data_IF_736568086462
#
_entry.id   IF_736568086462
#
_cell.length_a   1.000
_cell.length_b   1.000
_cell.length_c   1.000
_cell.angle_alpha   90.00
_cell.angle_beta   90.00
_cell.angle_gamma   90.00
#
_symmetry.space_group_name_H-M   'P 1'
#
loop_
_entity.id
_entity.type
_entity.pdbx_description
1 polymer ?
#
# COMPACT_ATOMS: atom_id res chain seq x y z
N UNK A 1 -33.12 76.93 40.90
CA UNK A 1 -32.09 76.13 41.71
C UNK A 1 -32.51 74.27 41.41
N UNK A 2 -31.64 73.61 40.37
CA UNK A 2 -31.36 72.84 40.78
C UNK A 2 -31.88 71.13 40.80
N UNK A 3 -32.12 70.60 40.42
CA UNK A 3 -31.41 69.37 39.78
C UNK A 3 -31.41 68.40 41.06
N UNK A 4 -31.49 66.82 40.57
CA UNK A 4 -31.14 65.80 39.31
C UNK A 4 -31.85 64.71 39.32
N UNK A 5 -32.14 64.67 37.80
CA UNK A 5 -32.88 63.18 37.59
C UNK A 5 -32.46 61.96 37.90
N UNK A 6 -33.16 61.04 38.33
CA UNK A 6 -32.84 60.01 38.79
C UNK A 6 -32.33 59.23 37.36
N UNK A 7 -31.18 59.07 37.56
CA UNK A 7 -30.46 57.91 36.25
C UNK A 7 -30.57 57.05 36.84
N UNK A 8 -31.51 55.74 36.66
CA UNK A 8 -31.72 54.36 36.38
C UNK A 8 -30.76 54.01 35.78
N UNK A 9 -29.48 53.80 36.47
CA UNK A 9 -28.43 52.77 35.70
C UNK A 9 -28.96 51.57 35.28
N UNK A 10 -29.92 51.19 34.34
CA UNK A 10 -30.57 49.65 33.98
C UNK A 10 -29.54 48.90 33.25
N UNK A 11 -28.86 48.27 34.11
CA UNK A 11 -28.04 47.31 33.37
C UNK A 11 -28.98 46.51 32.67
N UNK A 12 -29.15 46.40 31.56
CA UNK A 12 -30.39 45.30 29.94
C UNK A 12 -29.37 44.53 30.38
N UNK A 13 -29.79 43.19 30.94
CA UNK A 13 -29.44 41.92 30.83
C UNK A 13 -29.49 41.63 29.33
N UNK A 14 -28.70 41.74 28.40
CA UNK A 14 -28.61 40.85 26.97
C UNK A 14 -28.22 39.40 27.56
N UNK A 15 -29.15 38.49 27.33
CA UNK A 15 -29.75 37.21 27.23
C UNK A 15 -29.13 36.42 26.11
N UNK A 16 -27.76 37.02 25.65
CA UNK A 16 -27.69 35.99 24.08
C UNK A 16 -27.19 34.18 24.07
N UNK A 17 -27.87 33.56 25.56
CA UNK A 17 -27.38 32.32 25.85
C UNK A 17 -27.83 31.64 24.63
N UNK A 18 -29.03 31.88 23.82
CA UNK A 18 -29.55 31.40 22.77
C UNK A 18 -28.88 30.57 21.57
N UNK A 19 -28.17 32.30 20.81
CA UNK A 19 -27.07 32.16 19.61
C UNK A 19 -25.95 31.36 20.21
N UNK A 20 -25.29 31.71 21.47
CA UNK A 20 -23.99 31.12 21.57
C UNK A 20 -24.24 30.02 21.65
N UNK A 21 -24.95 28.96 22.01
CA UNK A 21 -25.49 27.75 22.10
C UNK A 21 -25.45 27.12 20.29
N UNK A 22 -25.77 27.56 19.57
CA UNK A 22 -26.32 27.52 18.21
C UNK A 22 -24.77 27.63 17.76
N UNK A 23 -24.36 28.43 18.06
CA UNK A 23 -22.79 28.93 17.42
C UNK A 23 -21.95 27.79 18.15
N UNK A 24 -21.67 27.01 19.46
CA UNK A 24 -21.05 25.99 19.92
C UNK A 24 -21.52 24.86 19.17
N UNK A 25 -22.71 24.56 19.21
CA UNK A 25 -23.02 23.37 18.43
C UNK A 25 -23.11 23.14 16.84
N UNK A 26 -22.50 24.25 16.64
CA UNK A 26 -21.96 24.05 15.12
C UNK A 26 -20.57 24.13 14.76
N UNK A 27 -19.65 24.48 16.05
CA UNK A 27 -18.59 24.18 15.90
C UNK A 27 -18.33 22.55 16.14
N UNK A 28 -18.73 22.56 17.17
CA UNK A 28 -18.73 21.21 17.32
C UNK A 28 -19.12 20.23 16.13
N UNK A 29 -19.89 20.54 15.60
CA UNK A 29 -20.96 19.64 14.17
C UNK A 29 -19.48 20.03 13.19
N UNK A 30 -18.83 20.91 12.99
CA UNK A 30 -18.07 20.72 12.14
C UNK A 30 -16.77 20.14 12.68
N UNK A 31 -16.31 20.60 13.76
CA UNK A 31 -14.79 19.63 14.16
C UNK A 31 -14.97 18.10 14.10
N UNK A 32 -16.48 17.81 14.75
CA UNK A 32 -16.65 15.87 14.24
C UNK A 32 -17.14 15.84 12.91
N UNK A 33 -17.01 16.76 11.68
CA UNK A 33 -17.10 16.27 10.78
C UNK A 33 -15.78 16.29 9.77
N UNK A 34 -14.73 17.26 10.27
CA UNK A 34 -13.40 17.06 9.96
C UNK A 34 -12.99 16.16 10.41
N UNK A 35 -13.02 15.24 11.81
CA UNK A 35 -12.64 14.57 12.31
C UNK A 35 -12.96 13.14 11.46
N UNK A 36 -14.10 12.80 11.53
CA UNK A 36 -14.71 11.85 10.69
C UNK A 36 -14.68 11.74 9.18
N UNK A 37 -14.65 12.69 8.27
CA UNK A 37 -13.64 13.00 7.18
C UNK A 37 -11.83 12.51 7.30
N UNK A 38 -11.05 12.54 8.20
CA UNK A 38 -10.00 12.63 8.30
C UNK A 38 -9.90 10.79 8.57
N UNK A 39 -10.54 10.23 9.48
CA UNK A 39 -10.43 9.00 9.50
C UNK A 39 -10.70 8.27 8.75
N UNK A 40 -11.88 8.74 7.65
CA UNK A 40 -12.16 8.11 6.10
C UNK A 40 -11.37 7.80 5.43
N UNK A 41 -10.56 9.19 5.22
CA UNK A 41 -9.10 9.42 4.32
C UNK A 41 -8.44 8.14 4.68
N UNK A 42 -8.04 8.36 6.01
CA UNK A 42 -6.73 7.64 6.63
C UNK A 42 -7.05 6.29 6.44
N UNK A 43 -8.17 5.39 6.44
CA UNK A 43 -9.50 3.78 6.18
C UNK A 43 -9.22 3.65 4.41
N UNK A 44 -9.11 4.60 3.83
CA UNK A 44 -9.04 4.47 2.51
C UNK A 44 -7.42 4.62 1.61
N UNK A 45 -6.85 5.15 2.65
CA UNK A 45 -4.92 4.95 2.24
C UNK A 45 -4.62 3.63 2.62
N UNK A 46 -4.80 3.31 4.35
CA UNK A 46 -4.39 2.23 4.63
C UNK A 46 -4.98 1.04 3.98
N UNK A 47 -6.09 0.72 3.58
CA UNK A 47 -6.50 -0.47 2.32
C UNK A 47 -5.76 -0.39 1.01
N UNK A 48 -5.56 0.70 0.86
CA UNK A 48 -4.34 0.93 -0.96
C UNK A 48 -3.19 -0.01 -0.37
N UNK A 49 -2.61 1.04 0.79
CA UNK A 49 -1.51 0.23 1.28
C UNK A 49 -1.34 -1.01 1.45
N UNK A 50 -2.19 -1.56 2.37
CA UNK A 50 -2.39 -3.55 2.72
C UNK A 50 -2.25 -3.94 1.31
N UNK A 51 -2.77 -3.80 0.23
CA UNK A 51 -3.33 -3.72 -1.25
C UNK A 51 -1.33 -4.25 -1.74
N UNK A 52 -1.02 -2.85 -1.68
CA UNK A 52 0.60 -2.87 -2.28
C UNK A 52 1.47 -3.95 -1.40
N UNK A 53 1.51 -3.85 -0.27
CA UNK A 53 2.39 -4.78 0.31
C UNK A 53 2.26 -6.25 0.07
N UNK A 54 0.29 -5.89 0.28
CA UNK A 54 0.16 -8.10 -0.08
C UNK A 54 1.11 -8.34 -1.39
N UNK A 55 0.53 -7.19 -2.74
CA UNK A 55 1.26 -7.64 -3.85
C UNK A 55 2.87 -7.38 -3.90
N UNK A 56 3.35 -6.76 -2.84
CA UNK A 56 4.64 -6.80 -2.99
C UNK A 56 5.30 -8.19 -2.19
N UNK A 57 4.67 -8.73 -0.94
CA UNK A 57 4.90 -9.78 -0.69
C UNK A 57 4.95 -11.22 -1.77
N UNK A 58 4.17 -11.37 -2.09
CA UNK A 58 3.48 -12.12 -3.04
C UNK A 58 4.31 -12.38 -4.26
N UNK A 59 4.97 -10.85 -4.81
CA UNK A 59 5.83 -11.19 -5.76
C UNK A 59 7.29 -11.71 -5.28
N UNK A 60 7.53 -11.45 -3.88
CA UNK A 60 9.06 -12.11 -3.30
C UNK A 60 8.48 -13.70 -2.92
N UNK A 61 7.71 -14.13 -2.74
CA UNK A 61 7.12 -15.36 -2.69
C UNK A 61 7.54 -15.93 -3.83
N UNK A 62 6.60 -15.09 -5.17
CA UNK A 62 6.61 -16.27 -6.30
C UNK A 62 8.39 -15.62 -6.83
N UNK A 63 9.18 -14.96 -6.22
CA UNK A 63 10.63 -14.94 -6.81
C UNK A 63 11.17 -15.50 -6.43
N UNK A 64 11.28 -16.25 -4.78
CA UNK A 64 11.93 -17.46 -4.01
C UNK A 64 11.53 -18.82 -4.72
N UNK A 65 10.23 -18.82 -4.43
CA UNK A 65 9.55 -20.24 -5.56
C UNK A 65 10.79 -19.96 -6.80
N UNK A 66 10.73 -18.95 -7.80
CA UNK A 66 11.03 -19.17 -9.11
C UNK A 66 12.65 -19.79 -9.23
N UNK A 67 13.32 -18.91 -7.82
CA UNK A 67 14.76 -19.78 -7.58
C UNK A 67 14.75 -21.13 -7.38
N UNK A 68 14.08 -21.32 -6.29
CA UNK A 68 14.02 -22.97 -5.83
C UNK A 68 13.96 -23.67 -6.99
N UNK A 69 12.90 -23.61 -7.64
CA UNK A 69 12.60 -24.17 -9.11
C UNK A 69 13.76 -24.17 -10.15
N UNK A 70 14.41 -23.06 -10.27
CA UNK A 70 15.54 -22.97 -11.65
C UNK A 70 16.37 -23.89 -10.71
N UNK A 71 16.95 -23.82 -9.24
CA UNK A 71 17.90 -24.24 -8.95
C UNK A 71 17.79 -26.03 -8.97
N UNK A 72 16.43 -26.33 -8.68
CA UNK A 72 15.97 -27.54 -9.27
C UNK A 72 16.04 -28.51 -10.39
N UNK A 73 15.77 -27.37 -11.27
CA UNK A 73 16.08 -27.68 -12.51
C UNK A 73 17.30 -28.18 -12.83
N UNK A 74 18.31 -26.90 -12.88
CA UNK A 74 19.30 -27.19 -12.47
C UNK A 74 20.19 -28.45 -12.25
N UNK A 75 19.88 -28.88 -11.31
CA UNK A 75 20.29 -29.80 -10.39
C UNK A 75 20.28 -31.17 -11.34
N UNK A 76 18.90 -31.47 -12.02
CA UNK A 76 18.19 -32.52 -12.61
C UNK A 76 18.59 -32.56 -14.04
N UNK A 77 18.74 -31.17 -14.37
CA UNK A 77 19.44 -30.88 -16.28
C UNK A 77 20.53 -30.11 -16.03
N UNK A 78 21.56 -31.02 -16.44
CA UNK A 78 22.77 -29.95 -16.76
C UNK A 78 22.68 -28.91 -17.78
N UNK A 79 21.69 -28.77 -19.19
CA UNK A 79 21.41 -28.17 -20.27
C UNK A 79 20.19 -26.91 -19.93
N UNK A 80 20.02 -26.95 -18.71
CA UNK A 80 18.62 -25.97 -18.22
C UNK A 80 19.07 -25.14 -18.28
N UNK A 81 18.83 -24.04 -19.40
CA UNK A 81 19.24 -22.27 -19.51
C UNK A 81 18.58 -21.26 -19.19
N UNK A 82 17.38 -21.22 -18.74
CA UNK A 82 16.23 -21.02 -18.11
C UNK A 82 14.67 -21.08 -18.35
N UNK A 83 13.87 -20.71 -18.53
CA UNK A 83 12.29 -20.43 -18.94
C UNK A 83 11.51 -19.60 -17.99
N UNK A 84 10.70 -19.21 -18.63
CA UNK A 84 9.49 -18.31 -18.63
C UNK A 84 8.26 -19.02 -17.71
N UNK A 85 8.30 -18.86 -16.71
CA UNK A 85 7.29 -19.86 -15.50
C UNK A 85 5.84 -18.72 -15.15
N UNK A 86 4.78 -19.01 -16.17
CA UNK A 86 3.53 -18.16 -16.02
C UNK A 86 2.84 -19.31 -14.73
N UNK A 87 2.09 -18.48 -14.32
CA UNK A 87 1.55 -18.73 -13.29
C UNK A 87 -0.14 -18.40 -13.30
N UNK A 88 -1.19 -19.07 -13.13
CA UNK A 88 -2.38 -18.94 -13.26
C UNK A 88 -2.66 -18.48 -11.82
N UNK A 89 -4.16 -17.08 -12.20
CA UNK A 89 -4.83 -16.85 -11.16
C UNK A 89 -5.30 -17.69 -10.43
N UNK A 90 -5.64 -18.88 -10.41
CA UNK A 90 -6.39 -19.89 -9.75
C UNK A 90 -5.18 -20.56 -9.24
N UNK A 91 -4.15 -21.08 -9.55
CA UNK A 91 -3.12 -21.83 -8.86
C UNK A 91 -2.33 -20.16 -7.39
N UNK A 92 -2.55 -19.13 -7.93
CA UNK A 92 -2.09 -18.27 -6.95
C UNK A 92 -3.55 -17.82 -5.83
N UNK A 93 -4.51 -18.39 -5.86
CA UNK A 93 -5.75 -17.96 -5.18
C UNK A 93 -6.31 -16.91 -4.92
N UNK A 94 -6.13 -15.72 -6.82
CA UNK A 94 -6.19 -14.62 -6.88
C UNK A 94 -6.46 -14.30 -8.24
N UNK A 95 -7.12 -13.03 -8.33
CA UNK A 95 -7.71 -12.89 -9.57
C UNK A 95 -6.91 -12.71 -10.43
N UNK A 96 -5.30 -12.31 -10.16
CA UNK A 96 -4.54 -11.95 -11.59
C UNK A 96 -3.13 -13.05 -11.18
N UNK A 97 -3.20 -12.94 -12.68
CA UNK A 97 -1.49 -13.85 -12.83
C UNK A 97 -0.73 -13.09 -12.54
N UNK A 98 0.54 -13.90 -12.16
CA UNK A 98 1.58 -13.66 -12.21
C UNK A 98 2.99 -14.76 -12.99
N UNK A 99 4.05 -13.85 -13.53
CA UNK A 99 5.18 -14.16 -14.29
C UNK A 99 6.23 -14.05 -13.49
N UNK A 100 7.47 -15.44 -14.15
CA UNK A 100 8.63 -15.31 -13.28
C UNK A 100 9.43 -15.74 -14.14
N UNK A 101 10.42 -14.39 -15.32
CA UNK A 101 11.16 -15.10 -15.94
C UNK A 101 12.35 -15.21 -15.68
N UNK A 102 13.19 -16.43 -15.45
CA UNK A 102 14.58 -17.32 -15.08
C UNK A 102 15.25 -17.33 -16.33
N UNK A 103 16.39 -16.59 -15.96
CA UNK A 103 17.51 -16.41 -16.71
C UNK A 103 18.91 -17.12 -15.89
N UNK A 104 19.91 -17.95 -16.65
CA UNK A 104 21.12 -18.72 -15.97
C UNK A 104 21.96 -17.53 -17.08
N UNK A 105 23.19 -17.08 -16.30
CA UNK A 105 24.24 -16.59 -16.82
C UNK A 105 25.15 -17.24 -16.42
N UNK A 106 26.37 -17.20 -16.88
CA UNK A 106 27.47 -18.02 -16.39
C UNK A 106 28.47 -17.15 -16.05
N UNK A 107 29.66 -16.98 -14.48
CA UNK A 107 29.67 -16.02 -14.19
C UNK A 107 31.05 -15.86 -13.65
N UNK A 108 32.32 -15.58 -14.47
CA UNK A 108 33.85 -16.06 -14.39
C UNK A 108 34.62 -16.42 -15.31
N UNK A 109 35.90 -16.43 -15.46
CA UNK A 109 37.11 -16.73 -16.39
C UNK A 109 37.14 -18.38 -16.62
N UNK A 110 37.04 -18.84 -15.63
CA UNK A 110 36.76 -20.73 -15.43
C UNK A 110 35.33 -21.38 -15.60
N UNK A 111 33.86 -21.05 -15.92
CA UNK A 111 32.91 -21.38 -16.72
C UNK A 111 32.14 -22.41 -15.18
N UNK A 112 33.06 -21.80 -14.23
CA UNK A 112 32.68 -23.33 -12.90
C UNK A 112 31.28 -22.54 -12.08
N UNK A 113 31.50 -20.93 -12.26
CA UNK A 113 30.14 -20.29 -11.11
C UNK A 113 29.00 -19.82 -11.69
N UNK A 114 27.71 -20.32 -11.73
CA UNK A 114 26.39 -20.38 -12.02
C UNK A 114 25.49 -18.97 -12.09
N UNK A 115 25.16 -18.30 -11.92
CA UNK A 115 24.60 -17.01 -11.75
C UNK A 115 23.34 -17.30 -12.08
N UNK A 116 21.74 -17.61 -11.11
CA UNK A 116 20.50 -17.33 -11.68
C UNK A 116 20.00 -16.20 -11.34
N UNK A 117 19.64 -15.88 -12.49
CA UNK A 117 18.41 -14.42 -12.52
C UNK A 117 17.29 -14.55 -12.35
N UNK A 118 16.44 -14.28 -11.36
CA UNK A 118 14.98 -14.68 -11.54
C UNK A 118 14.15 -13.08 -11.42
N UNK A 119 13.80 -12.12 -12.56
CA UNK A 119 12.67 -11.66 -12.59
C UNK A 119 11.11 -11.74 -12.46
N UNK A 120 10.57 -11.14 -11.65
CA UNK A 120 9.20 -11.37 -11.57
C UNK A 120 8.12 -10.46 -11.70
N UNK A 121 6.62 -10.36 -12.06
CA UNK A 121 6.38 -9.48 -12.63
C UNK A 121 4.56 -9.82 -11.62
N UNK A 122 4.25 -9.24 -10.95
CA UNK A 122 3.41 -9.43 -9.97
C UNK A 122 2.53 -8.37 -9.48
N UNK A 123 1.10 -8.06 -9.69
CA UNK A 123 -0.24 -9.00 -10.62
C UNK A 123 -0.21 -8.54 -11.78
N UNK A 124 -0.09 -9.47 -12.96
CA UNK A 124 -0.08 -8.91 -13.86
C UNK A 124 -1.33 -8.39 -14.60
N UNK A 125 -1.91 -7.84 -15.84
CA UNK A 125 -2.43 -6.92 -16.34
C UNK A 125 -3.60 -6.03 -15.27
N UNK A 126 -3.05 -5.63 -13.82
CA UNK A 126 -3.33 -4.70 -12.98
C UNK A 126 -3.07 -3.41 -13.37
N UNK A 127 -3.31 -2.70 -12.71
CA UNK A 127 -3.59 -0.92 -13.08
C UNK A 127 -2.21 -1.04 -12.52
N UNK A 128 -1.58 -1.54 -11.50
CA UNK A 128 -0.54 -1.28 -10.67
C UNK A 128 0.12 -2.60 -10.34
N UNK A 129 1.72 -3.26 -11.09
CA UNK A 129 2.18 -4.59 -11.15
C UNK A 129 3.33 -4.15 -10.30
N UNK A 130 3.77 -4.81 -9.06
CA UNK A 130 5.75 -4.75 -8.90
C UNK A 130 6.53 -6.19 -9.45
N UNK A 131 7.63 -5.07 -9.98
CA UNK A 131 8.81 -6.04 -10.20
C UNK A 131 9.62 -6.34 -9.21
N UNK A 132 9.93 -7.41 -9.33
CA UNK A 132 11.24 -7.74 -8.68
C UNK A 132 12.24 -8.45 -9.20
N UNK A 133 13.49 -8.82 -9.26
CA UNK A 133 14.82 -8.63 -9.48
C UNK A 133 15.81 -9.75 -8.61
N UNK A 134 16.18 -10.38 -8.71
CA UNK A 134 17.33 -11.41 -7.57
C UNK A 134 17.80 -12.32 -8.23
N UNK A 135 19.20 -12.36 -8.03
CA UNK A 135 20.30 -13.20 -8.53
C UNK A 135 20.90 -13.77 -7.26
N UNK A 136 20.68 -14.90 -7.47
CA UNK A 136 21.71 -15.77 -6.51
C UNK A 136 23.02 -16.86 -7.84
N UNK A 137 24.11 -17.00 -6.74
CA UNK A 137 24.92 -17.80 -7.33
C UNK A 137 25.38 -18.94 -6.86
N UNK A 138 25.68 -20.03 -7.84
CA UNK A 138 25.74 -21.29 -7.42
C UNK A 138 27.18 -22.10 -7.38
#
# INVERSE_FOLDING_TARGET
MRSSANSQVSLGRITPRRGAVLVIVMICLLLISLLMSSLLKSALLQRRQIIREQNRVQAEWILESALERAAQQRLENNEYKGEVWEISPMDLGTRYAGSAEITLKTEGKDDRQISIQARVIYPENASFSVTRTKNIVL
#
